data_IF_353266150508
#
_entry.id   IF_353266150508
#
_cell.length_a   1.000
_cell.length_b   1.000
_cell.length_c   1.000
_cell.angle_alpha   90.00
_cell.angle_beta   90.00
_cell.angle_gamma   90.00
#
_symmetry.space_group_name_H-M   'P 1'
#
loop_
_entity.id
_entity.type
_entity.pdbx_description
1 polymer ?
#
# COMPACT_ATOMS: atom_id res chain seq x y z
N UNK A 1 -0.62 -6.22 1.71
CA UNK A 1 -1.63 -5.47 1.67
C UNK A 1 -2.08 -5.07 0.51
N UNK A 2 -3.46 -5.96 -0.19
CA UNK A 2 -3.99 -6.24 -1.74
C UNK A 2 -4.73 -6.41 -1.51
N UNK A 3 -5.13 -7.05 -0.58
CA UNK A 3 -6.82 -7.82 -0.21
C UNK A 3 -7.80 -6.13 0.52
N UNK A 4 -7.69 -5.42 0.93
CA UNK A 4 -7.84 -4.24 1.36
C UNK A 4 -8.07 -3.33 0.38
N UNK A 5 -7.17 -3.32 -0.55
CA UNK A 5 -7.13 -1.96 -1.80
C UNK A 5 -8.39 -2.52 -2.50
N UNK A 6 -8.20 -4.02 -3.12
CA UNK A 6 -8.86 -4.43 -3.99
C UNK A 6 -10.51 -4.42 -3.19
N UNK A 7 -10.53 -4.73 -2.04
CA UNK A 7 -12.17 -4.39 -1.75
C UNK A 7 -12.62 -2.93 -1.83
N UNK A 8 -12.10 -2.13 -1.47
CA UNK A 8 -11.99 -0.71 -1.87
C UNK A 8 -12.35 -0.44 -3.50
N UNK A 9 -11.68 -1.22 -4.31
CA UNK A 9 -12.25 -0.80 -5.81
C UNK A 9 -13.58 -1.67 -6.02
N UNK A 10 -13.55 -2.83 -5.19
CA UNK A 10 -14.59 -3.34 -5.38
C UNK A 10 -16.24 -2.34 -4.71
N UNK A 11 -15.67 -2.00 -3.89
CA UNK A 11 -17.11 -0.98 -3.30
C UNK A 11 -17.11 -0.36 -4.48
N UNK A 12 -16.14 0.45 -4.71
CA UNK A 12 -16.38 1.73 -5.71
C UNK A 12 -16.75 1.32 -7.14
N UNK A 13 -17.22 0.24 -7.22
CA UNK A 13 -17.21 -0.26 -8.57
C UNK A 13 -18.55 -0.83 -8.83
N UNK A 14 -19.07 -1.40 -7.69
CA UNK A 14 -20.52 -2.10 -7.49
C UNK A 14 -20.86 -1.98 -5.94
N UNK A 15 -21.31 -0.27 -5.30
CA UNK A 15 -21.82 0.00 -4.14
C UNK A 15 -23.08 -1.47 -3.66
N UNK A 16 -23.69 -1.05 -4.49
CA UNK A 16 -25.29 -1.55 -4.66
C UNK A 16 -24.93 -3.18 -4.04
N UNK A 17 -24.34 -3.67 -5.12
CA UNK A 17 -24.14 -5.34 -5.29
C UNK A 17 -23.09 -5.75 -4.14
N UNK A 18 -22.06 -4.83 -3.96
CA UNK A 18 -21.27 -5.11 -2.76
C UNK A 18 -21.93 -5.07 -0.97
N UNK A 19 -23.12 -4.12 -0.98
CA UNK A 19 -23.69 -3.66 0.37
C UNK A 19 -24.80 -5.24 0.18
N UNK A 20 -25.28 -5.61 -0.39
CA UNK A 20 -26.49 -6.61 -1.08
C UNK A 20 -26.19 -7.90 -0.40
N UNK A 21 -24.53 -7.92 -0.53
CA UNK A 21 -23.62 -8.94 -0.43
C UNK A 21 -23.67 -9.54 0.64
N UNK A 22 -24.05 -8.39 2.16
CA UNK A 22 -23.06 -8.43 3.15
C UNK A 22 -21.54 -8.35 3.26
N UNK A 23 -21.19 -7.73 2.49
CA UNK A 23 -19.60 -7.50 2.18
C UNK A 23 -19.17 -6.60 2.68
N UNK A 24 -18.07 -6.45 3.37
CA UNK A 24 -17.70 -5.37 3.96
C UNK A 24 -15.90 -5.73 3.80
N UNK A 25 -15.08 -4.29 3.74
CA UNK A 25 -14.05 -3.93 3.37
C UNK A 25 -12.90 -4.53 4.02
N UNK A 26 -12.92 -4.18 5.64
CA UNK A 26 -12.20 -4.70 6.51
C UNK A 26 -12.56 -6.39 6.91
N UNK A 27 -12.85 -7.24 6.32
CA UNK A 27 -13.15 -8.60 6.70
C UNK A 27 -12.92 -9.47 4.76
N UNK A 28 -12.68 -8.66 3.80
CA UNK A 28 -12.17 -9.04 2.63
C UNK A 28 -11.40 -10.34 2.88
N UNK A 29 -11.34 -11.67 2.25
CA UNK A 29 -10.24 -11.97 2.03
C UNK A 29 -9.69 -12.55 0.24
N UNK A 30 -8.74 -12.89 -0.02
CA UNK A 30 -8.37 -13.31 -0.93
C UNK A 30 -8.80 -13.77 -1.93
N UNK A 31 -9.60 -15.03 -0.98
CA UNK A 31 -10.08 -16.36 -1.62
C UNK A 31 -11.45 -16.39 -1.66
N UNK A 32 -12.34 -15.44 -0.97
CA UNK A 32 -13.73 -15.34 -1.03
C UNK A 32 -14.24 -13.89 -1.06
N UNK A 33 -13.01 -13.36 -1.86
CA UNK A 33 -13.28 -11.43 -2.81
C UNK A 33 -14.95 -11.49 -3.81
N UNK A 34 -15.46 -10.72 -3.55
CA UNK A 34 -16.96 -10.25 -4.19
C UNK A 34 -16.16 -10.56 -6.12
N UNK A 35 -15.64 -9.16 -5.62
CA UNK A 35 -15.22 -9.11 -7.05
C UNK A 35 -13.75 -9.81 -7.99
N UNK A 36 -13.73 -10.65 -6.92
CA UNK A 36 -12.60 -11.33 -7.33
C UNK A 36 -11.72 -11.09 -8.27
N UNK A 37 -10.91 -10.81 -9.40
CA UNK A 37 -10.00 -9.97 -10.10
C UNK A 37 -10.61 -9.52 -11.28
N UNK A 38 -11.74 -9.27 -10.70
CA UNK A 38 -11.85 -8.39 -12.54
C UNK A 38 -12.15 -6.54 -12.10
N UNK A 39 -11.06 -5.78 -10.89
CA UNK A 39 -10.26 -5.07 -10.89
C UNK A 39 -9.14 -4.74 -10.95
N UNK A 40 -8.43 -6.01 -11.18
CA UNK A 40 -6.76 -6.23 -11.46
C UNK A 40 -6.31 -6.05 -12.35
N UNK A 41 -5.27 -5.80 -13.24
CA UNK A 41 -4.73 -5.26 -13.95
C UNK A 41 -3.41 -5.07 -13.57
N UNK A 42 -2.68 -5.57 -14.93
CA UNK A 42 -1.40 -5.94 -14.75
C UNK A 42 -0.24 -4.32 -15.46
N UNK A 43 -1.04 -3.72 -16.36
CA UNK A 43 -0.68 -2.58 -17.10
C UNK A 43 -1.17 -1.33 -17.15
N UNK A 44 -1.23 -0.30 -16.92
CA UNK A 44 -1.86 1.20 -16.49
C UNK A 44 -2.06 1.68 -17.91
N UNK A 45 -1.32 1.43 -19.20
CA UNK A 45 -1.32 2.15 -20.08
C UNK A 45 -2.43 1.31 -20.87
N UNK A 46 -2.74 -0.17 -20.57
CA UNK A 46 -4.01 -1.00 -21.23
C UNK A 46 -5.12 -0.03 -20.79
N UNK A 47 -5.02 0.04 -19.40
CA UNK A 47 -6.52 0.21 -19.12
C UNK A 47 -6.57 2.03 -19.36
N UNK A 48 -5.80 2.35 -19.72
CA UNK A 48 -5.83 3.87 -20.21
C UNK A 48 -6.39 3.93 -21.65
N UNK A 49 -5.64 3.08 -22.52
CA UNK A 49 -6.36 2.71 -23.93
C UNK A 49 -7.79 2.05 -23.83
N UNK A 50 -8.08 0.94 -22.99
CA UNK A 50 -9.18 0.13 -23.23
C UNK A 50 -10.34 1.47 -22.46
N UNK A 51 -10.05 2.17 -21.83
CA UNK A 51 -11.15 3.19 -21.38
C UNK A 51 -10.96 4.55 -22.22
N UNK A 52 -10.72 5.03 -22.86
CA UNK A 52 -10.12 5.95 -23.82
C UNK A 52 -9.83 7.41 -22.94
N UNK A 53 -9.68 7.19 -22.03
CA UNK A 53 -9.36 8.27 -20.26
C UNK A 53 -8.03 7.84 -19.83
N UNK A 54 -7.64 9.26 -19.28
CA UNK A 54 -6.40 8.82 -17.98
C UNK A 54 -7.10 8.93 -16.48
N UNK A 55 -6.74 8.15 -15.73
CA UNK A 55 -6.88 7.84 -14.80
C UNK A 55 -5.81 8.71 -13.67
N UNK A 56 -6.52 9.31 -12.52
CA UNK A 56 -5.64 9.51 -11.04
C UNK A 56 -4.93 8.02 -10.77
N UNK A 57 -3.57 8.25 -10.33
CA UNK A 57 -2.69 7.41 -10.33
C UNK A 57 -2.00 7.85 -8.68
N UNK A 58 -2.45 6.98 -7.81
CA UNK A 58 -1.31 6.94 -6.60
C UNK A 58 -0.73 5.75 -6.78
N UNK A 59 0.22 5.44 -5.75
CA UNK A 59 0.96 4.33 -5.29
C UNK A 59 1.20 4.41 -3.57
N UNK A 60 0.87 3.32 -2.72
CA UNK A 60 1.58 3.40 -1.26
C UNK A 60 2.80 2.76 -1.12
N UNK A 61 3.68 3.65 -0.61
CA UNK A 61 5.31 3.08 -0.53
C UNK A 61 5.48 3.17 0.73
N UNK A 62 6.13 2.20 1.05
CA UNK A 62 6.91 1.88 1.91
C UNK A 62 8.39 2.16 2.36
N UNK A 63 8.67 2.89 3.84
CA UNK A 63 9.94 3.30 3.63
C UNK A 63 10.80 2.25 3.69
N UNK A 64 11.96 2.26 2.78
CA UNK A 64 12.42 1.18 2.79
C UNK A 64 13.06 0.22 3.49
N UNK A 65 13.07 0.67 4.72
CA UNK A 65 13.45 -0.01 6.58
C UNK A 65 12.37 -1.20 6.39
N UNK A 66 11.04 -0.54 6.56
CA UNK A 66 10.05 -1.15 6.78
C UNK A 66 9.40 -2.22 5.26
N UNK A 67 9.86 -1.89 4.19
CA UNK A 67 9.77 -2.77 2.91
C UNK A 67 10.79 -3.96 2.91
N UNK A 68 12.00 -4.07 3.77
CA UNK A 68 12.89 -4.75 4.41
C UNK A 68 11.97 -6.10 5.24
N UNK A 69 11.38 -5.43 6.17
CA UNK A 69 11.12 -6.00 7.24
C UNK A 69 9.55 -6.39 6.79
N UNK A 70 8.96 -5.81 5.92
CA UNK A 70 7.75 -6.68 5.70
C UNK A 70 8.23 -7.96 4.48
N UNK A 71 9.01 -7.48 3.92
CA UNK A 71 9.33 -8.16 2.42
C UNK A 71 10.59 -9.40 2.60
N UNK A 72 11.15 -9.72 3.60
CA UNK A 72 12.27 -10.45 3.71
C UNK A 72 11.51 -11.38 3.96
N UNK A 73 10.25 -12.30 3.82
CA UNK A 73 9.12 -13.18 3.73
C UNK A 73 8.97 -13.23 2.62
N UNK A 74 8.66 -11.95 0.93
CA UNK A 74 7.15 -11.82 -0.09
C UNK A 74 7.98 -11.23 -0.77
N UNK A 75 7.50 -11.89 -2.05
CA UNK A 75 8.03 -11.87 -3.54
C UNK A 75 8.48 -10.53 -3.82
N UNK A 76 10.19 -9.94 -4.20
CA UNK A 76 9.96 -8.80 -5.11
C UNK A 76 9.86 -8.94 -6.37
N UNK A 77 8.76 -8.33 -6.74
CA UNK A 77 8.20 -7.68 -8.36
C UNK A 77 8.96 -6.69 -9.03
N UNK A 78 9.60 -6.75 -9.98
CA UNK A 78 10.29 -6.36 -10.63
C UNK A 78 9.60 -5.23 -11.59
N UNK A 79 8.98 -4.24 -11.42
CA UNK A 79 7.77 -2.94 -12.03
C UNK A 79 9.25 -2.39 -13.16
N UNK A 80 9.21 -2.81 -14.03
CA UNK A 80 10.38 -1.99 -15.43
C UNK A 80 9.79 -1.23 -15.51
N UNK A 81 8.53 -0.66 -15.90
CA UNK A 81 8.04 0.48 -16.11
C UNK A 81 7.54 2.05 -15.24
N UNK A 82 7.77 1.47 -13.72
CA UNK A 82 7.21 2.39 -12.63
C UNK A 82 8.06 3.64 -12.67
N UNK A 83 9.60 3.61 -12.99
CA UNK A 83 10.34 4.19 -12.83
C UNK A 83 9.72 5.68 -14.12
N UNK A 84 9.40 4.98 -15.26
CA UNK A 84 9.20 6.01 -16.26
C UNK A 84 8.06 7.06 -16.13
N UNK A 85 7.10 6.42 -15.34
CA UNK A 85 5.64 7.18 -15.16
C UNK A 85 5.82 7.62 -13.74
N UNK A 86 6.98 7.78 -12.73
CA UNK A 86 6.64 7.55 -11.56
C UNK A 86 6.15 9.14 -11.33
N UNK A 87 6.64 10.24 -11.95
CA UNK A 87 6.20 11.46 -12.17
C UNK A 87 4.15 11.47 -11.62
N UNK A 88 3.93 10.48 -12.97
CA UNK A 88 2.43 10.59 -12.83
C UNK A 88 1.69 9.92 -11.67
N UNK A 89 2.34 9.66 -10.21
CA UNK A 89 1.69 8.95 -9.41
C UNK A 89 1.69 10.37 -8.11
N UNK A 90 0.35 10.01 -7.56
CA UNK A 90 0.68 10.79 -5.79
C UNK A 90 1.49 10.04 -5.24
N UNK A 91 1.93 10.05 -4.70
CA UNK A 91 2.92 8.72 -3.96
C UNK A 91 2.27 9.24 -2.56
N UNK A 92 1.75 8.02 -1.27
CA UNK A 92 1.32 8.02 -0.43
C UNK A 92 2.42 7.28 0.61
N UNK A 93 3.00 7.89 1.38
CA UNK A 93 3.66 7.14 2.52
C UNK A 93 2.82 6.46 3.67
N UNK A 94 3.05 4.46 3.46
CA UNK A 94 2.98 3.59 4.71
C UNK A 94 3.66 3.82 5.92
N UNK A 95 3.22 4.78 6.84
CA UNK A 95 3.83 4.80 7.98
C UNK A 95 3.82 3.84 9.09
N UNK A 96 4.96 3.59 9.96
CA UNK A 96 4.82 2.42 10.94
C UNK A 96 4.17 3.30 11.89
N UNK A 97 3.68 4.33 12.74
CA UNK A 97 3.25 4.35 13.84
C UNK A 97 1.25 3.97 14.74
N UNK A 98 1.67 4.04 15.59
CA UNK A 98 0.06 3.83 16.42
C UNK A 98 -0.48 4.31 15.43
N UNK A 99 -0.52 5.29 14.43
CA UNK A 99 -1.66 5.97 13.97
C UNK A 99 -2.05 5.53 12.75
N UNK A 100 -1.09 4.79 12.02
CA UNK A 100 -0.94 4.41 10.54
C UNK A 100 -2.03 4.21 10.03
N UNK A 101 -3.28 3.52 10.47
CA UNK A 101 -4.26 3.41 10.31
C UNK A 101 -5.51 4.41 10.07
N UNK A 102 -4.78 5.15 11.13
CA UNK A 102 -5.77 7.09 10.21
C UNK A 102 -5.29 7.30 9.76
N UNK A 103 -3.71 7.58 9.30
CA UNK A 103 -3.13 8.51 8.48
C UNK A 103 -3.31 7.41 7.03
N UNK A 104 -3.55 6.85 7.08
CA UNK A 104 -3.83 5.84 5.60
C UNK A 104 -4.78 6.18 5.40
N UNK A 105 -5.94 6.16 6.59
CA UNK A 105 -7.23 6.39 5.84
C UNK A 105 -7.58 7.60 5.52
N UNK A 106 -6.69 8.57 6.12
CA UNK A 106 -7.01 9.73 5.51
C UNK A 106 -6.35 10.23 3.93
N UNK A 107 -5.44 9.54 3.87
CA UNK A 107 -4.67 9.65 2.53
C UNK A 107 -5.89 9.29 1.44
N UNK A 108 -5.81 7.84 2.18
CA UNK A 108 -7.12 7.41 0.96
C UNK A 108 -8.20 8.51 0.52
N UNK A 109 -8.93 8.99 1.41
CA UNK A 109 -9.75 9.72 1.66
C UNK A 109 -9.10 11.38 0.62
N UNK A 110 -8.47 11.77 0.48
CA UNK A 110 -7.30 12.49 0.03
C UNK A 110 -7.39 12.67 -1.33
N UNK A 111 -6.78 11.20 -1.61
CA UNK A 111 -7.05 10.46 -3.14
C UNK A 111 -7.99 10.76 -3.68
N UNK A 112 -9.33 9.90 -2.56
CA UNK A 112 -10.82 9.96 -3.72
C UNK A 112 -11.60 10.91 -3.46
N UNK A 113 -11.36 11.86 -2.98
CA UNK A 113 -11.93 13.17 -3.25
C UNK A 113 -11.43 14.07 -4.60
N UNK A 114 -9.61 14.06 -4.65
CA UNK A 114 -9.37 14.34 -5.89
C UNK A 114 -9.94 13.35 -7.12
N UNK A 115 -10.14 12.36 -6.67
CA UNK A 115 -10.92 11.67 -8.08
C UNK A 115 -12.45 11.91 -8.27
N UNK A 116 -12.86 13.01 -7.36
CA UNK A 116 -14.75 13.27 -7.06
C UNK A 116 -15.17 12.30 -6.86
N UNK A 117 -14.89 10.83 -6.20
CA UNK A 117 -15.75 9.94 -5.00
C UNK A 117 -16.40 10.70 -3.84
N UNK A 118 -18.12 10.30 -4.19
CA UNK A 118 -18.73 11.16 -3.16
C UNK A 118 -18.12 10.94 -2.22
N UNK A 119 -18.98 11.85 -0.93
CA UNK A 119 -18.55 12.01 0.60
C UNK A 119 -19.59 10.72 1.17
N UNK A 120 -20.55 10.42 1.00
CA UNK A 120 -20.71 8.86 1.52
C UNK A 120 -20.42 7.88 1.20
N UNK A 121 -19.77 7.66 0.42
CA UNK A 121 -19.11 6.14 -0.40
C UNK A 121 -17.12 6.35 0.34
N UNK A 122 -16.75 7.55 0.81
CA UNK A 122 -15.20 7.94 0.93
C UNK A 122 -15.67 7.56 2.93
N UNK A 123 -16.74 7.71 3.30
CA UNK A 123 -17.00 7.78 4.15
C UNK A 123 -17.28 6.30 5.23
N UNK A 124 -17.58 5.86 4.21
CA UNK A 124 -17.61 4.49 4.73
C UNK A 124 -16.80 3.79 4.06
N UNK A 125 -15.55 3.99 2.94
CA UNK A 125 -14.54 3.65 2.85
C UNK A 125 -13.22 3.91 4.24
N UNK A 126 -13.67 5.18 5.03
CA UNK A 126 -12.99 5.74 5.49
C UNK A 126 -12.87 4.82 6.79
N UNK A 127 -14.32 4.98 6.94
CA UNK A 127 -14.85 3.90 8.49
C UNK A 127 -14.00 2.29 8.68
N UNK A 128 -14.15 1.85 7.64
CA UNK A 128 -13.57 0.57 6.87
C UNK A 128 -11.97 0.43 7.32
N UNK A 129 -11.28 1.23 6.49
CA UNK A 129 -10.01 1.35 6.54
C UNK A 129 -9.12 1.19 7.88
N UNK A 130 -9.87 2.33 8.88
CA UNK A 130 -9.89 2.34 10.22
C UNK A 130 -9.97 1.62 11.41
N UNK A 131 -10.94 0.40 10.78
CA UNK A 131 -10.99 -0.85 11.40
C UNK A 131 -9.45 -1.90 11.44
N UNK A 132 -8.73 -1.53 11.05
CA UNK A 132 -7.56 -2.21 11.18
C UNK A 132 -7.02 -3.59 10.34
N UNK A 133 -5.86 -3.79 10.58
CA UNK A 133 -4.95 -4.98 10.04
C UNK A 133 -6.11 -6.38 9.55
N UNK A 134 -5.82 -6.79 8.05
CA UNK A 134 -6.36 -8.67 8.10
C UNK A 134 -5.80 -9.41 9.35
N UNK A 135 -6.36 -10.11 9.64
CA UNK A 135 -6.00 -11.51 10.53
C UNK A 135 -4.25 -11.88 10.17
N UNK A 136 -3.89 -11.72 9.08
CA UNK A 136 -3.24 -12.52 8.58
C UNK A 136 -1.62 -11.52 8.42
N UNK A 137 -1.45 -10.18 9.26
CA UNK A 137 -0.81 -8.94 9.62
C UNK A 137 0.66 -9.97 10.08
N UNK A 138 1.49 -10.28 9.95
CA UNK A 138 2.68 -10.35 10.36
C UNK A 138 3.69 -9.56 11.47
N UNK A 139 3.21 -7.69 11.34
CA UNK A 139 3.95 -7.06 12.03
C UNK A 139 3.88 -7.10 13.60
N UNK A 140 3.23 -7.89 14.14
CA UNK A 140 3.27 -8.24 16.02
C UNK A 140 4.00 -9.60 15.84
N UNK A 141 4.74 -10.11 15.09
CA UNK A 141 5.34 -11.80 15.26
C UNK A 141 6.40 -11.23 16.06
N UNK A 142 7.03 -12.29 16.95
CA UNK A 142 8.35 -12.32 17.49
C UNK A 142 9.61 -12.15 16.46
N UNK A 143 9.36 -12.69 15.72
CA UNK A 143 10.72 -12.53 14.37
C UNK A 143 10.76 -11.69 13.44
N UNK A 144 9.78 -10.97 13.74
CA UNK A 144 9.92 -9.24 13.13
C UNK A 144 10.80 -8.84 14.20
N UNK A 145 10.11 -8.33 15.35
CA UNK A 145 10.82 -8.05 16.27
C UNK A 145 12.50 -8.08 16.37
N UNK A 146 12.90 -9.34 16.49
CA UNK A 146 14.05 -10.30 16.36
C UNK A 146 14.82 -8.84 15.33
N UNK A 147 14.47 -9.51 13.96
CA UNK A 147 14.68 -8.59 12.81
C UNK A 147 15.24 -7.72 12.93
N UNK A 148 14.11 -6.44 13.26
CA UNK A 148 14.40 -5.13 13.93
C UNK A 148 15.02 -4.90 14.79
N UNK A 149 15.35 -5.57 15.59
CA UNK A 149 16.31 -5.29 16.74
C UNK A 149 17.84 -5.35 15.95
N UNK A 150 17.83 -6.46 15.56
CA UNK A 150 19.50 -6.92 14.68
C UNK A 150 19.72 -5.93 13.61
N UNK A 151 18.91 -5.25 12.86
CA UNK A 151 19.15 -4.24 11.74
C UNK A 151 19.47 -2.70 12.58
N UNK A 152 18.62 -2.90 14.05
CA UNK A 152 19.08 -1.59 14.63
C UNK A 152 20.16 -1.55 15.29
N UNK A 153 20.87 -2.69 15.59
CA UNK A 153 22.17 -2.55 16.65
C UNK A 153 23.00 -2.97 15.47
N UNK A 154 22.95 -4.34 14.65
CA UNK A 154 24.53 -5.02 13.78
C UNK A 154 24.56 -3.55 13.37
N UNK A 155 25.99 -3.24 13.37
CA UNK A 155 26.24 -2.07 12.14
C UNK A 155 26.18 -2.60 10.29
N UNK A 156 26.66 -3.56 10.27
CA UNK A 156 27.27 -4.41 9.15
C UNK A 156 26.07 -4.41 8.34
N UNK A 157 24.78 -4.84 9.09
CA UNK A 157 23.41 -5.62 8.85
C UNK A 157 22.92 -4.22 7.90
N UNK A 158 22.73 -3.31 9.34
CA UNK A 158 22.16 -1.58 8.97
C UNK A 158 22.57 -1.41 7.60
N UNK A 159 23.90 -1.30 7.19
CA UNK A 159 24.77 -0.85 6.28
C UNK A 159 24.27 -1.66 5.06
N UNK A 160 24.03 -3.04 4.98
CA UNK A 160 24.10 -3.33 3.70
C UNK A 160 22.51 -3.29 3.38
N UNK A 161 21.44 -2.84 4.04
CA UNK A 161 20.41 -2.61 3.83
C UNK A 161 20.42 -1.15 3.26
N UNK A 162 20.71 -0.55 3.51
CA UNK A 162 20.90 0.85 3.31
C UNK A 162 21.38 0.83 2.06
N UNK A 163 22.20 0.11 1.47
CA UNK A 163 22.86 -0.35 -0.18
C UNK A 163 21.74 -1.04 -0.72
N UNK A 164 21.38 -1.82 -0.40
CA UNK A 164 20.36 -2.84 -1.13
C UNK A 164 19.08 -1.98 -1.88
N UNK A 165 18.67 -1.02 -0.78
CA UNK A 165 17.63 0.06 -0.73
C UNK A 165 17.70 1.48 -0.86
N UNK A 166 19.40 1.86 -1.98
CA UNK A 166 19.00 2.87 -1.47
C UNK A 166 18.87 4.08 -3.24
N UNK A 167 18.53 3.16 -3.51
CA UNK A 167 18.09 3.78 -4.98
C UNK A 167 16.15 4.09 -4.58
N UNK A 168 15.91 2.65 -3.84
CA UNK A 168 14.39 3.72 -3.11
C UNK A 168 14.53 4.28 -2.43
N UNK A 169 15.49 5.06 -1.46
CA UNK A 169 15.66 6.14 -0.58
C UNK A 169 15.28 7.61 -1.64
N UNK A 170 16.22 7.23 -2.78
CA UNK A 170 16.56 8.31 -3.64
C UNK A 170 15.26 8.79 -4.80
N UNK A 171 14.73 7.33 -5.02
CA UNK A 171 13.33 7.46 -5.98
C UNK A 171 12.47 8.18 -5.54
N UNK A 172 12.03 7.58 -4.13
CA UNK A 172 10.77 8.10 -3.21
C UNK A 172 11.05 9.02 -2.46
N UNK A 173 12.19 10.08 -2.15
CA UNK A 173 12.59 11.27 -1.44
C UNK A 173 12.58 10.50 -0.09
N UNK A 174 13.27 9.03 0.15
CA UNK A 174 12.95 9.01 1.86
C UNK A 174 14.34 9.52 1.85
N UNK A 175 14.76 10.39 3.58
CA UNK A 175 16.08 11.40 3.64
C UNK A 175 16.68 10.12 4.33
N UNK A 176 18.02 9.72 3.71
CA UNK A 176 18.71 8.43 4.31
C UNK A 176 19.45 9.84 5.81
N UNK A 177 19.47 8.86 6.85
CA UNK A 177 19.79 9.23 8.07
C UNK A 177 20.80 8.80 8.54
N UNK A 178 22.12 10.03 9.16
CA UNK A 178 23.64 9.64 8.88
C UNK A 178 24.05 8.29 9.57
N UNK A 179 22.87 7.91 10.73
CA UNK A 179 23.18 6.56 11.40
C UNK A 179 22.76 5.37 10.81
N UNK A 180 22.44 5.70 9.52
CA UNK A 180 22.33 4.52 8.80
C UNK A 180 23.37 3.76 8.05
N UNK A 181 24.26 4.81 7.52
CA UNK A 181 25.48 4.80 7.15
C UNK A 181 26.75 4.64 8.08
N UNK A 182 26.46 5.62 8.97
CA UNK A 182 27.72 5.39 10.09
C UNK A 182 27.72 3.87 10.86
#
# INVERSE_FOLDING_TARGET
MTTVRDAVFCYLSDPIGFEANNRTISSELWKKSYCGWSNYRSNIDDVEREMARKYMRFALIRNPFERFLSGYVDKCLKQCNFKKQLSTYDLIEYPESSDQVAIVAGEFDRVLKKAGVPQDMRAIIRKELIKGRSPHSTSKSRARIGVRKMISTDRYVRQVLALIYYFDYIVFGFRPTPSLFE
#
